data_IF_658189081453
#
_entry.id   IF_658189081453
#
_cell.length_a   1.000
_cell.length_b   1.000
_cell.length_c   1.000
_cell.angle_alpha   90.00
_cell.angle_beta   90.00
_cell.angle_gamma   90.00
#
_symmetry.space_group_name_H-M   'P 1'
#
loop_
_entity.id
_entity.type
_entity.pdbx_description
1 polymer ?
#
# COMPACT_ATOMS: atom_id res chain seq x y z
N UNK A 1 31.25 -3.58 9.70
CA UNK A 1 31.46 -5.12 9.80
C UNK A 1 30.00 -5.06 9.01
N UNK A 2 30.35 -6.50 8.32
CA UNK A 2 28.67 -6.76 7.08
C UNK A 2 28.27 -7.88 7.53
N UNK A 3 27.51 -7.69 8.73
CA UNK A 3 26.97 -8.73 8.95
C UNK A 3 25.80 -9.41 7.48
N UNK A 4 26.89 -10.38 7.06
CA UNK A 4 25.40 -10.58 6.25
C UNK A 4 25.03 -11.74 6.70
N UNK A 5 23.54 -11.29 6.68
CA UNK A 5 22.39 -12.16 7.40
C UNK A 5 22.20 -13.10 7.11
N UNK A 6 22.52 -14.67 7.48
CA UNK A 6 22.70 -15.93 7.03
C UNK A 6 21.43 -16.27 6.35
N UNK A 7 21.14 -16.67 5.22
CA UNK A 7 19.73 -17.32 4.67
C UNK A 7 19.37 -18.52 5.39
N UNK A 8 18.38 -18.59 5.70
CA UNK A 8 18.57 -19.97 6.11
C UNK A 8 17.04 -20.73 5.31
N UNK A 9 17.55 -22.10 4.42
CA UNK A 9 16.07 -21.93 3.75
C UNK A 9 14.74 -22.38 4.44
N UNK A 10 13.84 -22.19 3.54
CA UNK A 10 12.35 -22.59 3.85
C UNK A 10 12.62 -24.03 4.15
N UNK A 11 11.07 -24.55 4.97
CA UNK A 11 11.59 -25.91 5.06
C UNK A 11 10.44 -26.55 3.42
N UNK A 12 10.56 -27.73 3.33
CA UNK A 12 10.19 -28.36 2.29
C UNK A 12 8.45 -28.50 2.39
N UNK A 13 8.07 -28.13 1.87
CA UNK A 13 6.18 -28.47 1.78
C UNK A 13 5.78 -27.16 1.98
N UNK A 14 6.66 -26.09 2.36
CA UNK A 14 6.20 -24.47 2.85
C UNK A 14 5.30 -24.08 1.66
N UNK A 15 4.32 -23.28 1.96
CA UNK A 15 3.40 -22.30 1.25
C UNK A 15 4.42 -21.06 1.10
N UNK A 16 5.60 -20.99 0.05
CA UNK A 16 6.40 -19.71 0.08
C UNK A 16 5.70 -18.50 -0.44
N UNK A 17 6.08 -17.25 0.64
CA UNK A 17 5.46 -15.76 0.03
C UNK A 17 6.87 -15.52 -0.28
N UNK A 18 6.53 -14.77 -2.01
CA UNK A 18 7.83 -13.72 -2.26
C UNK A 18 7.67 -12.45 -1.34
N UNK A 19 8.58 -11.68 -1.28
CA UNK A 19 8.84 -10.19 -0.86
C UNK A 19 8.66 -9.68 -2.72
N UNK A 20 7.54 -8.63 -2.21
CA UNK A 20 6.85 -7.84 -3.61
C UNK A 20 7.81 -6.42 -2.90
N UNK A 21 8.62 -5.60 -4.02
CA UNK A 21 8.91 -3.87 -3.81
C UNK A 21 7.39 -3.60 -5.09
N UNK A 22 6.58 -4.68 -5.18
CA UNK A 22 5.54 -3.78 -6.18
C UNK A 22 4.10 -3.32 -5.23
N UNK A 23 3.76 -3.73 -4.27
CA UNK A 23 3.66 -3.24 -3.35
C UNK A 23 3.16 -1.76 -2.75
N UNK A 24 4.58 -1.41 -2.69
CA UNK A 24 5.19 -0.02 -2.33
C UNK A 24 4.55 1.30 -3.62
N UNK A 25 5.56 0.43 -4.42
CA UNK A 25 4.87 1.40 -5.99
C UNK A 25 3.71 1.69 -6.60
N UNK A 26 2.88 0.58 -5.76
CA UNK A 26 1.23 0.29 -6.30
C UNK A 26 0.80 1.74 -5.39
N UNK A 27 1.56 2.16 -3.70
CA UNK A 27 0.63 2.89 -3.29
C UNK A 27 0.97 3.95 -3.27
N UNK A 28 2.64 4.17 -3.91
CA UNK A 28 2.96 5.26 -4.14
C UNK A 28 2.29 6.18 -5.41
N UNK A 29 1.82 5.82 -6.49
CA UNK A 29 1.54 6.18 -7.59
C UNK A 29 -0.22 5.90 -7.47
N UNK A 30 -0.88 5.28 -6.31
CA UNK A 30 -1.88 5.37 -6.08
C UNK A 30 -2.09 7.26 -4.81
N UNK A 31 -1.25 7.43 -4.17
CA UNK A 31 -0.80 8.91 -3.94
C UNK A 31 -0.86 9.73 -4.66
N UNK A 32 -0.12 9.60 -5.65
CA UNK A 32 0.61 10.63 -6.63
C UNK A 32 -0.79 10.89 -7.53
N UNK A 33 -1.64 9.71 -8.24
CA UNK A 33 -3.12 9.69 -8.76
C UNK A 33 -4.51 10.93 -7.63
N UNK A 34 -4.16 10.43 -6.32
CA UNK A 34 -4.90 11.18 -5.44
C UNK A 34 -4.77 12.66 -5.60
N UNK A 35 -3.34 13.07 -5.43
CA UNK A 35 -3.07 14.37 -5.26
C UNK A 35 -3.12 15.14 -6.53
N UNK A 36 -3.03 14.72 -7.95
CA UNK A 36 -3.47 15.04 -8.73
C UNK A 36 -5.02 15.05 -9.09
N UNK A 37 -5.56 14.21 -9.06
CA UNK A 37 -7.63 14.27 -9.01
C UNK A 37 -7.80 15.97 -7.62
N UNK A 38 -7.30 15.26 -6.64
CA UNK A 38 -7.55 16.37 -5.13
C UNK A 38 -6.93 17.65 -5.68
N UNK A 39 -6.55 18.14 -6.75
CA UNK A 39 -5.98 19.77 -7.40
C UNK A 39 -6.91 19.84 -8.89
N UNK A 40 -6.82 19.25 -9.43
CA UNK A 40 -6.89 18.84 -11.02
C UNK A 40 -8.44 19.29 -11.03
N UNK A 41 -9.66 18.87 -10.53
CA UNK A 41 -10.79 18.92 -10.35
C UNK A 41 -11.41 19.87 -9.29
N UNK A 42 -11.45 20.13 -8.38
CA UNK A 42 -11.68 22.02 -7.65
C UNK A 42 -10.93 22.74 -9.09
N UNK A 43 -9.78 22.65 -9.10
CA UNK A 43 -9.48 23.76 -10.49
C UNK A 43 -10.62 24.13 -12.15
N UNK A 44 -10.21 23.03 -12.07
CA UNK A 44 -10.76 22.74 -13.66
C UNK A 44 -12.66 22.76 -13.44
N UNK A 45 -13.34 22.58 -12.66
CA UNK A 45 -14.81 23.12 -11.86
C UNK A 45 -14.64 24.80 -11.61
N UNK A 46 -13.76 25.00 -11.42
CA UNK A 46 -14.02 26.82 -11.22
C UNK A 46 -13.31 27.33 -12.32
N UNK A 47 -12.74 26.96 -13.32
CA UNK A 47 -12.37 27.25 -14.41
C UNK A 47 -13.66 27.84 -15.31
N UNK A 48 -14.22 25.93 -15.77
CA UNK A 48 -15.86 25.88 -16.18
C UNK A 48 -16.63 27.30 -15.58
N UNK A 49 -16.93 27.14 -14.69
CA UNK A 49 -18.07 28.11 -13.87
C UNK A 49 -17.22 29.24 -14.41
N UNK A 50 -16.38 29.89 -14.53
CA UNK A 50 -15.63 31.27 -15.21
C UNK A 50 -16.21 31.42 -16.43
N UNK A 51 -15.88 30.27 -16.96
CA UNK A 51 -16.13 30.50 -18.70
C UNK A 51 -17.29 30.21 -19.11
N UNK A 52 -18.24 29.58 -18.41
CA UNK A 52 -19.35 29.29 -18.44
C UNK A 52 -19.47 28.45 -19.83
N UNK A 53 -18.62 27.64 -19.64
CA UNK A 53 -18.59 26.36 -20.73
C UNK A 53 -18.84 24.87 -20.05
N UNK A 54 -19.90 24.36 -19.91
CA UNK A 54 -19.82 23.01 -19.57
C UNK A 54 -19.31 21.42 -19.88
N UNK A 55 -18.51 21.92 -21.28
CA UNK A 55 -17.82 21.17 -22.21
C UNK A 55 -16.39 20.81 -21.55
N UNK A 56 -15.64 21.72 -20.56
CA UNK A 56 -14.82 21.80 -19.52
C UNK A 56 -15.07 20.30 -18.78
N UNK A 57 -15.84 20.46 -17.97
CA UNK A 57 -16.88 19.36 -16.63
C UNK A 57 -16.44 18.50 -17.18
N UNK A 58 -17.17 18.11 -18.37
CA UNK A 58 -17.24 16.94 -19.05
C UNK A 58 -16.06 15.65 -19.40
N UNK A 59 -15.16 16.94 -20.24
CA UNK A 59 -13.78 16.41 -20.12
C UNK A 59 -12.96 15.93 -19.24
N UNK A 60 -13.45 16.71 -17.88
CA UNK A 60 -12.52 16.41 -16.61
C UNK A 60 -13.02 14.99 -16.05
N UNK A 61 -14.39 14.88 -16.00
CA UNK A 61 -14.87 13.69 -15.73
C UNK A 61 -13.99 12.32 -16.27
N UNK A 62 -14.04 12.64 -17.96
CA UNK A 62 -13.62 11.76 -18.77
C UNK A 62 -12.06 11.66 -18.48
N UNK A 63 -11.45 12.30 -18.22
CA UNK A 63 -9.57 12.09 -17.75
C UNK A 63 -9.68 11.53 -16.86
N UNK A 64 -10.45 11.61 -15.40
CA UNK A 64 -10.48 11.33 -14.10
C UNK A 64 -10.97 9.98 -14.23
N UNK A 65 -11.98 9.75 -14.59
CA UNK A 65 -12.51 8.23 -15.01
C UNK A 65 -11.32 7.34 -15.83
N UNK A 66 -10.80 7.84 -16.76
CA UNK A 66 -9.81 6.83 -17.68
C UNK A 66 -8.34 6.99 -16.63
N UNK A 67 -8.31 8.13 -15.47
CA UNK A 67 -6.95 7.95 -14.89
C UNK A 67 -7.23 6.42 -14.09
N UNK A 68 -8.55 6.43 -13.34
CA UNK A 68 -9.12 5.60 -12.50
C UNK A 68 -8.75 4.33 -12.88
N UNK A 69 -9.18 4.17 -14.06
CA UNK A 69 -9.56 2.78 -14.84
C UNK A 69 -8.12 2.10 -14.96
N UNK A 70 -6.99 3.40 -15.53
CA UNK A 70 -5.67 3.00 -16.20
C UNK A 70 -5.13 2.52 -14.79
N UNK A 71 -5.05 3.29 -13.78
CA UNK A 71 -4.54 3.18 -12.51
C UNK A 71 -4.89 1.59 -11.96
N UNK A 72 -6.06 1.08 -12.12
CA UNK A 72 -7.48 -0.01 -11.74
C UNK A 72 -6.46 -1.45 -12.25
N UNK A 73 -5.93 -1.33 -13.81
CA UNK A 73 -5.34 -1.98 -14.39
C UNK A 73 -4.11 -2.38 -14.23
N UNK A 74 -3.95 -1.62 -13.34
CA UNK A 74 -2.11 -1.06 -13.43
C UNK A 74 -1.32 -2.15 -12.38
N UNK A 75 -2.75 -1.50 -11.10
CA UNK A 75 -2.64 -2.05 -9.86
C UNK A 75 -2.98 -3.74 -9.84
N UNK A 76 -4.45 -4.20 -10.21
CA UNK A 76 -4.63 -5.50 -11.39
C UNK A 76 -3.43 -6.41 -11.82
N UNK A 77 -2.71 -5.88 -12.36
CA UNK A 77 -1.34 -6.39 -12.93
C UNK A 77 -0.39 -6.40 -12.44
N UNK A 78 -0.12 -5.30 -11.56
CA UNK A 78 0.64 -5.99 -10.22
C UNK A 78 0.54 -6.80 -9.47
N UNK A 79 -0.73 -6.86 -8.70
CA UNK A 79 -1.15 -8.17 -8.17
C UNK A 79 -0.98 -9.32 -8.74
N UNK A 80 -1.52 -9.37 -9.86
CA UNK A 80 -0.71 -10.63 -10.63
C UNK A 80 0.01 -11.19 -10.68
N UNK A 81 1.40 -10.36 -11.30
CA UNK A 81 2.75 -10.17 -11.59
C UNK A 81 3.48 -10.50 -10.30
N UNK A 82 2.77 -9.66 -8.74
CA UNK A 82 3.50 -9.89 -7.90
C UNK A 82 4.36 -11.25 -7.09
N UNK A 83 3.27 -11.99 -7.86
CA UNK A 83 3.59 -13.46 -7.46
C UNK A 83 4.76 -14.49 -8.22
N UNK A 84 5.21 -13.84 -8.87
CA UNK A 84 6.24 -14.34 -10.13
C UNK A 84 7.45 -13.85 -9.83
N UNK A 85 8.15 -12.72 -9.18
CA UNK A 85 9.29 -11.89 -8.83
C UNK A 85 9.30 -12.04 -7.66
N UNK A 86 10.75 -12.32 -7.44
CA UNK A 86 11.37 -12.40 -5.73
C UNK A 86 11.84 -13.26 -5.47
N UNK A 87 12.71 -12.84 -4.38
CA UNK A 87 12.99 -14.44 -3.22
C UNK A 87 12.10 -14.67 -2.63
N UNK A 88 11.60 -16.14 -2.67
CA UNK A 88 10.57 -16.09 -1.16
C UNK A 88 11.21 -16.16 0.10
N UNK A 89 10.83 -15.37 0.87
CA UNK A 89 11.41 -14.69 2.46
C UNK A 89 10.71 -14.93 3.68
N UNK A 90 9.09 -15.73 3.18
CA UNK A 90 7.96 -16.08 4.61
C UNK A 90 7.37 -17.37 3.30
N UNK A 91 7.34 -18.23 4.49
CA UNK A 91 6.21 -19.60 4.42
C UNK A 91 5.68 -20.03 5.15
N UNK A 92 3.99 -19.99 4.67
CA UNK A 92 3.81 -20.75 6.23
C UNK A 92 3.50 -22.83 6.23
N UNK A 93 3.30 -23.37 7.44
CA UNK A 93 3.65 -24.46 7.06
C UNK A 93 3.15 -24.88 8.61
N UNK A 94 2.01 -26.31 8.42
CA UNK A 94 1.72 -26.50 9.69
C UNK A 94 0.79 -25.68 10.73
N UNK A 95 0.30 -24.79 10.34
CA UNK A 95 -0.05 -23.23 11.35
C UNK A 95 1.13 -22.33 11.53
N UNK A 96 2.20 -22.58 11.38
CA UNK A 96 3.59 -21.64 11.74
C UNK A 96 4.26 -21.05 10.27
N UNK A 97 4.49 -19.88 10.64
CA UNK A 97 5.42 -18.93 9.76
C UNK A 97 6.46 -19.36 10.26
N UNK A 98 7.70 -19.30 8.88
CA UNK A 98 8.49 -19.63 8.68
C UNK A 98 9.33 -18.46 7.81
N UNK A 99 10.45 -17.65 8.81
CA UNK A 99 10.83 -16.73 7.71
C UNK A 99 12.76 -16.92 7.37
N UNK A 100 13.16 -16.55 6.18
CA UNK A 100 14.36 -17.03 6.08
C UNK A 100 15.76 -16.16 6.72
N UNK A 101 15.33 -15.16 7.35
CA UNK A 101 16.41 -14.45 8.29
C UNK A 101 16.16 -14.59 9.38
N UNK A 102 15.23 -15.79 9.45
CA UNK A 102 15.45 -16.06 11.22
C UNK A 102 15.01 -17.35 11.77
N UNK A 103 15.87 -17.89 12.68
CA UNK A 103 15.67 -19.78 12.78
C UNK A 103 14.18 -19.63 13.42
N UNK A 104 13.53 -18.82 13.88
CA UNK A 104 12.41 -19.10 14.99
C UNK A 104 10.83 -19.06 14.48
N UNK A 105 10.40 -20.09 14.00
CA UNK A 105 9.01 -20.35 13.71
C UNK A 105 7.90 -19.65 14.50
N UNK A 106 7.12 -18.63 14.04
CA UNK A 106 5.95 -18.16 14.76
C UNK A 106 4.49 -19.13 14.62
N UNK A 107 4.47 -19.50 15.78
CA UNK A 107 2.95 -20.18 15.80
C UNK A 107 1.39 -18.89 15.75
N UNK A 108 0.71 -19.11 14.17
CA UNK A 108 -0.24 -18.55 13.44
C UNK A 108 -1.00 -18.32 14.91
N UNK A 109 -1.95 -19.06 15.68
CA UNK A 109 -2.66 -19.13 16.66
C UNK A 109 -2.07 -18.13 18.06
N UNK A 110 -0.42 -17.51 18.57
CA UNK A 110 -0.74 -16.76 19.25
C UNK A 110 -0.06 -15.22 18.68
N UNK A 111 -0.93 -15.14 17.32
CA UNK A 111 -0.59 -13.70 17.12
C UNK A 111 -1.84 -12.97 17.59
N UNK A 112 -1.37 -12.06 18.67
CA UNK A 112 -2.34 -11.03 19.21
C UNK A 112 -3.19 -10.04 18.13
N UNK A 113 -2.03 -9.11 17.73
CA UNK A 113 -1.98 -8.21 16.98
C UNK A 113 -1.10 -7.87 15.27
N UNK A 114 -1.64 -7.31 14.70
CA UNK A 114 -0.91 -6.90 13.20
C UNK A 114 -1.25 -5.72 12.86
N UNK A 115 -0.31 -5.09 12.75
CA UNK A 115 0.10 -3.61 11.93
C UNK A 115 0.73 -3.67 10.70
N UNK A 116 0.20 -3.00 9.87
CA UNK A 116 0.52 -3.10 8.43
C UNK A 116 1.03 -1.10 7.87
N UNK A 117 2.35 -0.95 8.13
CA UNK A 117 2.79 0.13 7.67
C UNK A 117 3.14 -0.11 6.08
N UNK A 118 2.48 0.75 5.55
CA UNK A 118 2.57 0.69 3.75
C UNK A 118 3.66 1.27 3.39
N UNK A 119 4.82 2.14 4.25
CA UNK A 119 6.04 2.52 4.07
C UNK A 119 5.97 4.04 3.82
N UNK A 120 7.06 4.86 3.14
CA UNK A 120 7.06 5.85 2.89
C UNK A 120 8.04 6.13 1.66
N UNK A 121 7.32 6.87 0.57
CA UNK A 121 8.66 6.99 -0.24
C UNK A 121 8.80 8.26 -0.53
N UNK A 122 9.72 9.13 0.35
CA UNK A 122 10.19 10.18 -0.43
C UNK A 122 12.03 10.36 -0.71
N UNK A 123 12.16 11.63 -1.23
CA UNK A 123 13.51 11.69 -1.79
C UNK A 123 14.55 11.27 -1.14
N UNK A 124 14.08 11.62 0.19
CA UNK A 124 15.28 11.35 1.39
C UNK A 124 15.20 10.26 2.44
N UNK A 125 14.03 9.39 2.26
CA UNK A 125 13.89 8.45 3.17
C UNK A 125 12.96 7.64 2.29
N UNK A 126 13.26 5.83 1.99
CA UNK A 126 12.19 4.99 1.99
C UNK A 126 12.18 4.19 2.34
N UNK A 127 10.97 3.71 3.62
CA UNK A 127 10.77 3.28 4.17
C UNK A 127 10.27 2.02 3.47
N UNK A 128 10.58 0.46 3.31
CA UNK A 128 9.30 -0.36 2.78
C UNK A 128 8.55 -0.89 3.58
N UNK A 129 7.45 -0.90 2.75
CA UNK A 129 6.55 -1.67 3.38
C UNK A 129 6.39 -2.70 4.72
N UNK A 130 5.92 -2.93 5.73
CA UNK A 130 6.12 -3.59 6.71
C UNK A 130 4.96 -4.04 7.49
N UNK A 131 5.16 -5.23 7.68
CA UNK A 131 4.15 -5.65 8.44
C UNK A 131 4.91 -5.87 10.29
N UNK A 132 4.09 -5.64 11.18
CA UNK A 132 4.76 -5.74 12.47
C UNK A 132 3.51 -6.76 13.04
N UNK A 133 3.81 -7.97 13.29
CA UNK A 133 3.05 -8.96 14.13
C UNK A 133 3.38 -9.08 15.54
N UNK A 134 2.50 -8.64 16.60
CA UNK A 134 2.39 -9.08 17.93
C UNK A 134 2.49 -10.26 18.57
N UNK A 135 3.17 -10.66 19.24
CA UNK A 135 3.23 -11.96 20.26
C UNK A 135 2.63 -11.57 21.57
N UNK A 136 2.44 -13.12 22.44
CA UNK A 136 2.59 -12.93 23.90
C UNK A 136 4.01 -12.32 24.28
N UNK A 137 3.94 -11.57 25.43
CA UNK A 137 5.29 -11.49 26.20
C UNK A 137 6.00 -9.95 25.81
N UNK A 138 4.97 -9.10 25.12
CA UNK A 138 5.48 -8.09 24.36
C UNK A 138 6.50 -8.37 23.37
N UNK A 139 7.07 -9.45 22.28
CA UNK A 139 7.76 -9.97 21.70
C UNK A 139 7.04 -9.53 20.37
N UNK A 140 7.78 -9.25 19.23
CA UNK A 140 7.33 -8.45 17.89
C UNK A 140 7.64 -8.99 17.11
N UNK A 141 7.45 -9.22 15.89
CA UNK A 141 7.80 -9.28 14.37
C UNK A 141 7.99 -8.37 13.46
N UNK A 142 8.70 -8.30 12.83
CA UNK A 142 8.57 -7.72 11.69
C UNK A 142 8.59 -8.26 10.05
N UNK A 143 7.94 -7.90 9.18
CA UNK A 143 8.34 -8.89 8.27
C UNK A 143 8.24 -7.32 7.19
N UNK A 144 9.51 -7.99 6.35
CA UNK A 144 9.43 -6.23 5.46
C UNK A 144 9.05 -6.61 4.05
N UNK A 145 8.49 -5.70 3.64
CA UNK A 145 7.39 -5.95 2.38
C UNK A 145 7.32 -7.24 2.15
N UNK A 146 5.78 -7.79 2.82
CA UNK A 146 4.98 -8.90 2.74
C UNK A 146 4.04 -8.51 1.74
N UNK A 147 3.95 -10.05 1.42
CA UNK A 147 3.10 -10.32 -0.38
C UNK A 147 1.34 -9.79 0.43
N UNK A 148 0.87 -9.50 -0.52
CA UNK A 148 -0.54 -9.67 -0.75
C UNK A 148 -1.04 -10.50 -0.37
N UNK A 149 -1.04 -11.69 -0.95
CA UNK A 149 -1.38 -13.24 -0.63
C UNK A 149 -1.34 -13.79 0.50
N UNK A 150 0.07 -13.31 1.54
CA UNK A 150 0.43 -13.55 2.58
C UNK A 150 -0.31 -12.84 3.50
N UNK A 151 -0.78 -11.55 3.59
CA UNK A 151 -1.51 -10.79 4.49
C UNK A 151 -2.99 -11.35 4.17
N UNK A 152 -3.60 -11.91 2.91
CA UNK A 152 -4.50 -12.09 3.10
C UNK A 152 -5.16 -13.49 3.03
N UNK A 153 -4.19 -14.39 3.05
CA UNK A 153 -4.19 -15.88 4.11
C UNK A 153 -4.26 -15.78 5.83
N UNK A 154 -3.24 -15.00 6.01
CA UNK A 154 -3.02 -14.56 7.57
C UNK A 154 -4.10 -13.93 8.02
N UNK A 155 -4.58 -12.63 7.47
CA UNK A 155 -5.96 -12.04 8.08
C UNK A 155 -7.16 -13.33 7.83
N UNK A 156 -7.46 -14.08 6.89
CA UNK A 156 -8.35 -15.28 6.48
C UNK A 156 -8.23 -15.99 7.73
N UNK A 157 -6.73 -16.23 8.64
CA UNK A 157 -6.61 -17.26 9.41
C UNK A 157 -7.20 -16.57 10.82
N UNK A 158 -6.80 -15.17 10.92
CA UNK A 158 -7.09 -14.82 12.16
C UNK A 158 -7.95 -13.66 12.08
N UNK A 159 -9.07 -14.12 11.94
CA UNK A 159 -10.39 -13.06 11.74
C UNK A 159 -10.69 -12.18 12.85
N UNK A 160 -10.20 -12.63 14.16
CA UNK A 160 -10.35 -12.09 15.49
C UNK A 160 -9.57 -11.32 16.27
N UNK A 161 -8.42 -11.22 14.75
CA UNK A 161 -7.21 -10.92 15.33
C UNK A 161 -7.17 -9.10 15.26
N UNK A 162 -7.00 -7.87 16.08
CA UNK A 162 -6.81 -7.11 15.78
C UNK A 162 -6.08 -6.44 14.13
N UNK A 163 -6.03 -5.66 13.17
CA UNK A 163 -5.29 -5.51 12.20
C UNK A 163 -5.65 -3.69 11.86
N UNK A 164 -4.22 -3.09 12.55
CA UNK A 164 -4.19 -1.77 11.97
C UNK A 164 -3.77 -1.65 10.72
N UNK A 165 -4.40 -1.01 10.20
CA UNK A 165 -3.83 -0.47 8.62
C UNK A 165 -3.49 0.84 8.43
N UNK A 166 -2.58 1.37 8.49
CA UNK A 166 -2.54 3.22 8.09
C UNK A 166 -2.50 3.75 7.06
N UNK A 167 -3.14 3.23 5.63
CA UNK A 167 -3.68 3.61 4.67
C UNK A 167 -4.59 4.45 4.32
N UNK A 168 -5.68 4.02 5.20
CA UNK A 168 -7.54 4.39 5.54
C UNK A 168 -7.09 5.99 6.11
N UNK A 169 -5.85 6.59 6.72
CA UNK A 169 -5.27 7.54 7.43
C UNK A 169 -4.95 8.45 6.43
N UNK A 170 -3.74 7.61 6.02
CA UNK A 170 -3.30 8.56 5.10
C UNK A 170 -4.06 8.69 3.16
N UNK A 171 -4.48 8.17 3.14
CA UNK A 171 -5.22 8.47 2.08
C UNK A 171 -6.63 9.46 2.32
N UNK A 172 -7.08 9.69 3.36
CA UNK A 172 -7.64 10.62 3.87
C UNK A 172 -7.35 11.77 3.71
N UNK A 173 -6.14 12.02 4.33
CA UNK A 173 -5.23 12.77 4.67
C UNK A 173 -4.43 13.56 3.64
N UNK A 174 -3.67 12.61 2.32
CA UNK A 174 -3.25 13.05 1.37
C UNK A 174 -4.73 13.88 0.45
N UNK A 175 -5.65 13.52 0.18
CA UNK A 175 -6.86 13.09 -0.83
C UNK A 175 -7.51 14.40 -0.56
N UNK A 176 -7.41 15.23 1.24
CA UNK A 176 -8.08 15.55 1.96
C UNK A 176 -7.23 17.18 1.87
N UNK A 177 -6.02 17.10 1.71
CA UNK A 177 -5.43 18.08 1.92
C UNK A 177 -5.00 18.90 0.26
N UNK A 178 -4.77 17.79 -0.14
CA UNK A 178 -4.98 17.92 -1.99
C UNK A 178 -6.13 18.92 -2.57
N UNK A 179 -7.19 18.20 -2.24
CA UNK A 179 -8.92 18.66 -2.49
C UNK A 179 -8.72 19.83 -1.95
N UNK A 180 -8.71 20.77 -0.37
CA UNK A 180 -8.22 21.84 0.16
C UNK A 180 -7.18 22.73 -0.59
N UNK A 181 -6.04 22.00 -0.89
CA UNK A 181 -5.48 23.10 -1.76
C UNK A 181 -5.71 23.74 -3.75
N UNK A 182 -6.61 22.06 -3.66
CA UNK A 182 -7.36 22.49 -5.17
C UNK A 182 -8.14 23.13 -4.97
N UNK A 183 -9.25 23.26 -4.18
CA UNK A 183 -10.20 24.61 -3.95
C UNK A 183 -10.25 25.65 -3.68
N UNK A 184 -8.43 26.38 -2.55
CA UNK A 184 -8.56 27.23 -2.99
C UNK A 184 -7.90 28.31 -4.35
N UNK A 185 -6.83 26.96 -5.04
CA UNK A 185 -6.59 27.56 -6.54
C UNK A 185 -7.73 27.68 -6.96
N UNK A 186 -8.68 26.74 -7.10
CA UNK A 186 -9.73 27.06 -8.23
C UNK A 186 -10.55 28.44 -7.75
N UNK A 187 -10.64 29.23 -6.59
CA UNK A 187 -11.09 30.40 -5.97
C UNK A 187 -10.24 31.51 -6.11
N UNK A 188 -9.25 31.79 -6.18
CA UNK A 188 -7.94 32.52 -7.03
C UNK A 188 -8.20 32.73 -8.46
N UNK A 189 -8.24 31.16 -9.21
CA UNK A 189 -8.69 31.33 -10.75
C UNK A 189 -10.03 32.35 -10.72
N UNK A 190 -10.71 32.10 -9.84
CA UNK A 190 -12.26 32.79 -10.39
C UNK A 190 -11.96 33.64 -9.93
N UNK A 191 -11.12 34.23 -8.57
CA UNK A 191 -10.89 36.27 -8.33
C UNK A 191 -10.13 36.47 -9.78
N UNK A 192 -8.91 36.04 -10.31
CA UNK A 192 -8.35 36.41 -11.15
C UNK A 192 -9.14 37.14 -12.86
#
# INVERSE_FOLDING_TARGET
MNNKKKYIPLPEGCDTFRSSRLLGLTVTFGEIILIFLGIFIPVTICAALKEHNPLYCLLILLISVLLLMDYGICAALVLLFSHSFGKPRVGILNGRIHMTDRKRSIPIKDIRSMDLYLGYSGKFYSRPPRLTISLPYDDTFEITRPSIRFLRILRKSLPHVESTMDWKHRVWWIGGLSFVGGVILGIVILCL
#
